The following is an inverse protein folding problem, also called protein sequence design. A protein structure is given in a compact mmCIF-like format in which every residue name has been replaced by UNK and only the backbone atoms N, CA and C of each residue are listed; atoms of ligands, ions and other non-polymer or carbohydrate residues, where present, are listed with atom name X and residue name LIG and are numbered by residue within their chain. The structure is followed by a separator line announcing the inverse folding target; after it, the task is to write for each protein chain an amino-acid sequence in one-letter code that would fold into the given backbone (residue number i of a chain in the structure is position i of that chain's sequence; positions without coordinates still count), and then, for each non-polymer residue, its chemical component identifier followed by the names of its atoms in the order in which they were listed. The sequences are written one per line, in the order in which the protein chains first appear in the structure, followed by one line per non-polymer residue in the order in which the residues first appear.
data_IF_596225413452
#
_entry.id   IF_596225413452
#
_cell.length_a   1.000
_cell.length_b   1.000
_cell.length_c   1.000
_cell.angle_alpha   90.00
_cell.angle_beta   90.00
_cell.angle_gamma   90.00
#
_symmetry.space_group_name_H-M   'P 1'
#
loop_
_entity.id
_entity.type
_entity.pdbx_description
1 polymer ?
#
# COMPACT_ATOMS: atom_id res chain seq x y z
N UNK A 1 -17.18 18.48 -23.57
CA UNK A 1 -17.54 18.64 -21.71
C UNK A 1 -17.59 17.59 -20.88
N UNK A 2 -18.51 16.70 -21.58
CA UNK A 2 -18.26 15.02 -20.96
C UNK A 2 -17.50 14.13 -20.22
N UNK A 3 -16.11 14.65 -21.44
CA UNK A 3 -14.61 14.09 -21.29
C UNK A 3 -13.63 14.92 -20.14
N UNK A 4 -13.68 16.19 -19.80
CA UNK A 4 -13.46 16.59 -18.46
C UNK A 4 -14.18 16.23 -17.18
N UNK A 5 -15.17 15.80 -17.39
CA UNK A 5 -16.21 14.94 -16.27
C UNK A 5 -15.05 13.77 -15.45
N UNK A 6 -14.41 12.96 -16.70
CA UNK A 6 -13.78 11.63 -16.62
C UNK A 6 -12.22 11.72 -16.54
N UNK A 7 -12.13 13.12 -16.84
CA UNK A 7 -10.47 13.38 -16.50
C UNK A 7 -10.39 14.05 -14.46
N UNK A 8 -11.54 14.80 -14.26
CA UNK A 8 -12.46 14.84 -12.82
C UNK A 8 -11.74 14.10 -12.11
N UNK A 9 -12.94 13.17 -12.10
CA UNK A 9 -13.38 11.80 -11.58
C UNK A 9 -12.01 11.04 -11.67
N UNK A 10 -10.94 10.53 -12.61
CA UNK A 10 -10.03 10.11 -12.48
C UNK A 10 -8.46 10.26 -11.38
N UNK A 11 -8.72 12.01 -11.55
CA UNK A 11 -7.73 12.67 -10.45
C UNK A 11 -8.60 12.68 -9.10
N UNK A 12 -9.70 12.63 -8.81
CA UNK A 12 -10.00 12.64 -7.26
C UNK A 12 -10.20 11.02 -6.61
N UNK A 13 -10.36 9.93 -7.94
CA UNK A 13 -9.98 8.54 -7.32
C UNK A 13 -8.50 8.77 -7.24
N UNK A 14 -7.65 8.94 -7.98
CA UNK A 14 -6.88 8.65 -7.74
C UNK A 14 -5.87 9.05 -6.70
N UNK A 15 -6.39 10.70 -6.28
CA UNK A 15 -6.18 11.19 -4.75
C UNK A 15 -6.65 10.37 -3.70
N UNK A 16 -8.04 9.93 -3.76
CA UNK A 16 -8.46 9.10 -2.86
C UNK A 16 -7.59 7.97 -2.58
N UNK A 17 -7.21 6.74 -3.86
CA UNK A 17 -6.37 5.74 -3.06
C UNK A 17 -5.57 6.39 -2.92
N UNK A 18 -4.63 6.84 -3.08
CA UNK A 18 -3.19 7.73 -2.42
C UNK A 18 -3.49 7.72 -0.75
N UNK A 19 -4.60 8.93 -0.71
CA UNK A 19 -4.54 8.96 0.92
C UNK A 19 -5.12 7.68 1.38
N UNK A 20 -5.68 7.00 0.98
CA UNK A 20 -6.42 5.64 1.76
C UNK A 20 -5.13 4.84 2.11
N UNK A 21 -4.50 4.26 0.72
CA UNK A 21 -3.51 3.31 0.72
C UNK A 21 -2.33 3.49 1.19
N UNK A 22 -1.60 4.94 0.86
CA UNK A 22 0.04 5.51 1.55
C UNK A 22 0.08 5.23 3.01
N UNK A 23 -1.00 5.55 3.98
CA UNK A 23 -0.90 5.10 5.19
C UNK A 23 -0.26 3.93 5.68
N UNK A 24 -1.72 3.23 5.08
CA UNK A 24 -1.32 1.83 5.58
C UNK A 24 0.07 1.36 5.19
N UNK A 25 0.56 1.39 3.65
CA UNK A 25 2.10 0.94 3.38
C UNK A 25 3.15 1.65 3.88
N UNK A 26 2.70 2.76 4.61
CA UNK A 26 4.23 3.07 4.94
C UNK A 26 3.88 2.95 7.11
N UNK A 27 2.83 2.43 7.22
CA UNK A 27 2.87 2.02 8.75
C UNK A 27 3.30 0.45 8.72
N UNK A 28 3.27 -0.37 7.73
CA UNK A 28 3.55 -1.77 7.56
C UNK A 28 5.16 -1.36 7.19
N UNK A 29 5.74 -1.01 6.22
CA UNK A 29 6.91 -0.65 6.02
C UNK A 29 7.62 0.08 7.63
N UNK A 30 7.19 0.57 8.27
CA UNK A 30 7.73 1.52 9.23
C UNK A 30 7.93 0.00 10.61
N UNK A 31 6.89 -0.76 10.33
CA UNK A 31 7.28 -1.89 11.24
C UNK A 31 8.13 -2.92 11.28
N UNK A 32 7.79 -3.51 9.61
CA UNK A 32 8.63 -4.11 8.84
C UNK A 32 10.78 -3.77 8.77
N UNK A 33 10.32 -2.21 8.96
CA UNK A 33 12.47 -2.16 9.11
C UNK A 33 12.65 -1.89 10.71
N UNK A 34 11.64 -1.96 11.13
CA UNK A 34 12.22 -1.68 12.83
C UNK A 34 12.65 -3.53 13.30
N UNK A 35 11.93 -4.72 12.86
CA UNK A 35 11.88 -6.07 13.11
C UNK A 35 13.23 -6.30 12.41
N UNK A 36 13.17 -5.99 11.29
CA UNK A 36 14.90 -5.91 10.67
C UNK A 36 16.17 -5.63 11.01
N UNK A 37 15.85 -4.71 11.96
CA UNK A 37 16.60 -3.62 12.66
C UNK A 37 16.85 -4.69 14.01
N UNK A 38 16.00 -4.98 14.76
CA UNK A 38 16.22 -5.79 16.00
C UNK A 38 16.86 -7.09 15.64
N UNK A 39 16.53 -7.61 14.64
CA UNK A 39 16.74 -9.32 13.85
C UNK A 39 18.47 -8.50 13.92
N UNK A 40 18.65 -7.70 13.21
CA UNK A 40 20.42 -7.22 12.59
C UNK A 40 21.53 -7.14 14.31
N UNK A 41 20.07 -6.87 15.15
CA UNK A 41 21.04 -6.01 16.26
C UNK A 41 21.18 -7.40 17.35
N UNK A 42 20.03 -8.45 17.41
CA UNK A 42 20.17 -9.73 18.02
C UNK A 42 20.80 -10.60 17.53
N UNK A 43 21.25 -10.69 15.83
CA UNK A 43 22.31 -10.98 15.48
C UNK A 43 24.09 -10.87 15.97
N UNK A 44 23.98 -9.49 15.79
CA UNK A 44 24.96 -8.95 16.19
C UNK A 44 25.84 -9.09 17.71
N UNK A 45 24.93 -9.43 18.48
CA UNK A 45 25.12 -9.46 19.81
C UNK A 45 25.27 -11.21 20.09
N UNK A 46 25.50 -11.74 18.56
CA UNK A 46 26.05 -13.70 18.91
C UNK A 46 24.34 -14.47 19.41
N UNK A 47 23.20 -13.62 19.68
CA UNK A 47 22.22 -13.82 20.62
C UNK A 47 20.90 -14.26 19.29
N UNK A 48 21.12 -14.16 18.42
CA UNK A 48 20.09 -14.80 17.39
C UNK A 48 19.64 -15.90 17.19
N UNK A 49 18.56 -16.19 17.80
CA UNK A 49 18.43 -18.12 17.08
C UNK A 49 18.63 -18.56 15.97
N UNK A 50 19.64 -19.40 16.06
CA UNK A 50 19.88 -20.15 14.82
C UNK A 50 19.16 -21.01 13.68
N UNK A 51 17.83 -20.91 14.34
CA UNK A 51 16.70 -21.35 13.27
C UNK A 51 15.35 -20.53 13.33
N UNK A 52 14.59 -20.47 12.27
CA UNK A 52 13.66 -19.83 11.45
C UNK A 52 13.60 -18.57 11.01
N UNK A 53 14.71 -18.31 10.43
CA UNK A 53 14.16 -17.38 9.37
C UNK A 53 12.98 -16.95 8.79
N UNK A 54 11.43 -17.17 9.07
CA UNK A 54 10.76 -17.47 8.55
C UNK A 54 9.42 -16.96 10.05
N UNK A 55 9.71 -16.08 10.97
CA UNK A 55 8.72 -16.63 12.15
C UNK A 55 8.66 -15.35 12.61
N UNK A 56 9.25 -14.21 12.60
CA UNK A 56 9.16 -13.02 13.17
C UNK A 56 9.07 -11.50 12.42
N UNK A 57 8.33 -11.18 11.36
CA UNK A 57 7.74 -10.79 10.27
C UNK A 57 6.11 -10.70 10.83
N UNK A 58 5.57 -10.03 12.21
CA UNK A 58 4.58 -9.85 12.27
C UNK A 58 3.89 -9.16 10.89
N UNK A 59 3.35 -9.60 9.94
CA UNK A 59 2.78 -9.61 8.67
C UNK A 59 1.85 -8.53 8.39
N UNK A 60 1.58 -8.07 7.45
CA UNK A 60 0.63 -7.50 7.16
C UNK A 60 -0.82 -7.17 7.95
N UNK A 61 -1.61 -6.38 8.80
CA UNK A 61 -2.77 -6.38 9.43
C UNK A 61 -3.56 -6.76 8.59
N UNK A 62 -4.66 -6.96 8.85
CA UNK A 62 -5.92 -7.52 8.47
C UNK A 62 -6.87 -6.28 8.14
N UNK A 63 -6.07 -5.14 9.22
CA UNK A 63 -7.07 -3.79 8.90
C UNK A 63 -6.30 -2.76 7.45
N UNK A 64 -4.76 -3.10 7.42
CA UNK A 64 -4.15 -2.20 6.67
C UNK A 64 -4.40 -3.45 5.24
N UNK A 65 -4.34 -4.78 5.50
CA UNK A 65 -4.81 -4.75 3.91
C UNK A 65 -6.26 -4.75 3.14
N UNK A 66 -6.87 -4.40 4.19
CA UNK A 66 -8.59 -4.14 3.72
C UNK A 66 -8.11 -2.84 2.81
N UNK A 67 -7.34 -2.06 3.84
CA UNK A 67 -7.40 -0.61 3.20
C UNK A 67 -6.81 -0.31 1.68
N UNK A 68 -5.22 -1.58 1.59
CA UNK A 68 -4.75 -1.87 0.62
C UNK A 68 -5.78 -1.77 -0.72
N UNK A 69 -6.25 -2.82 -0.29
CA UNK A 69 -7.90 -3.27 -1.52
C UNK A 69 -8.59 -2.53 -1.25
N UNK A 70 -9.12 -1.68 -0.29
CA UNK A 70 -9.66 -0.74 -0.78
C UNK A 70 -8.98 0.71 -1.38
N UNK A 71 -8.35 1.18 -1.42
CA UNK A 71 -7.28 1.83 -2.26
C UNK A 71 -6.98 1.38 -3.60
N UNK A 72 -6.88 -0.07 -3.96
CA UNK A 72 -6.49 -0.67 -4.52
C UNK A 72 -7.92 -0.85 -6.27
N UNK A 73 -9.08 -1.15 -5.01
CA UNK A 73 -10.23 -0.67 -5.71
C UNK A 73 -10.93 0.87 -6.44
N UNK A 74 -9.86 1.48 -5.40
CA UNK A 74 -10.40 3.11 -6.09
C UNK A 74 -9.58 3.58 -7.11
N UNK A 75 -8.56 2.75 -7.15
CA UNK A 75 -7.37 3.13 -8.12
C UNK A 75 -7.48 2.45 -9.90
N UNK A 76 -8.32 1.08 -9.62
CA UNK A 76 -8.93 0.48 -10.83
C UNK A 76 -9.99 1.18 -11.16
N UNK A 77 -10.71 2.41 -10.42
CA UNK A 77 -12.05 3.02 -10.99
C UNK A 77 -11.49 4.37 -11.42
N UNK A 78 -9.85 4.60 -10.75
CA UNK A 78 -9.31 5.94 -11.58
C UNK A 78 -8.77 6.03 -12.99
N UNK A 79 -8.38 4.29 -13.02
CA UNK A 79 -7.97 3.91 -14.39
C UNK A 79 -9.12 4.05 -15.45
N UNK A 80 -10.34 3.64 -14.77
CA UNK A 80 -11.45 3.28 -15.58
C UNK A 80 -12.27 4.77 -16.06
N UNK A 81 -12.20 5.71 -15.19
CA UNK A 81 -12.60 6.89 -15.40
C UNK A 81 -11.45 7.57 -16.52
N UNK A 82 -10.29 7.49 -16.41
CA UNK A 82 -9.29 7.90 -17.46
C UNK A 82 -9.67 6.91 -19.09
N UNK A 83 -9.36 5.87 -18.66
CA UNK A 83 -9.78 5.00 -20.00
C UNK A 83 -10.98 5.71 -21.01
N UNK A 84 -12.15 5.79 -20.19
CA UNK A 84 -13.31 6.43 -20.39
C UNK A 84 -13.20 8.24 -21.24
N UNK A 85 -12.07 8.89 -20.73
CA UNK A 85 -11.68 10.02 -21.15
C UNK A 85 -11.02 10.04 -22.64
N UNK A 86 -10.13 9.08 -22.32
CA UNK A 86 -9.31 8.94 -23.93
C UNK A 86 -10.08 8.43 -24.60
N UNK A 87 -11.62 7.39 -24.60
CA UNK A 87 -12.16 7.00 -25.41
C UNK A 87 -13.81 8.16 -26.02
N UNK A 88 -13.36 9.35 -25.33
CA UNK A 88 -14.78 10.35 -25.58
C UNK A 88 -14.16 11.60 -25.83
N UNK A 89 -12.56 11.65 -26.10
CA UNK A 89 -12.05 13.31 -25.94
C UNK A 89 -11.47 12.70 -27.71
#
# INVERSE_FOLDING_TARGET
MISLVWLAGALLAGGAALAVGWPAWRDYRARESRDLNAERYMAWRGRAPRGSASSMSEGMTLAERRRLYLAAGIGLLAVVCLAAFFAVS
#
